data_IF_115975888295
#
_entry.id   IF_115975888295
#
_cell.length_a   1.000
_cell.length_b   1.000
_cell.length_c   1.000
_cell.angle_alpha   90.00
_cell.angle_beta   90.00
_cell.angle_gamma   90.00
#
_symmetry.space_group_name_H-M   'P 1'
#
loop_
_entity.id
_entity.type
_entity.pdbx_description
1 polymer ?
#
# COMPACT_ATOMS: atom_id res chain seq x y z
N UNK A 1 -3.38 14.34 23.63
CA UNK A 1 -2.53 14.35 22.49
C UNK A 1 -3.64 14.06 21.03
N UNK A 2 -3.88 14.90 20.49
CA UNK A 2 -4.84 14.86 19.50
C UNK A 2 -4.12 13.17 18.64
N UNK A 3 -4.87 12.45 17.83
CA UNK A 3 -4.65 11.26 17.11
C UNK A 3 -4.07 12.34 15.73
N UNK A 4 -2.81 11.45 15.48
CA UNK A 4 -1.99 12.20 13.60
C UNK A 4 -2.59 12.09 12.74
N UNK A 5 -3.55 12.59 12.36
CA UNK A 5 -4.63 12.70 11.05
C UNK A 5 -3.52 12.19 10.15
N UNK A 6 -3.95 11.01 10.06
CA UNK A 6 -3.73 10.69 8.91
C UNK A 6 -3.20 11.29 7.42
N UNK A 7 -2.27 11.87 6.84
CA UNK A 7 -2.02 13.02 6.07
C UNK A 7 -1.52 11.88 4.59
N UNK A 8 -1.39 10.91 5.26
CA UNK A 8 -1.14 9.68 3.67
C UNK A 8 -2.32 8.37 3.19
N UNK A 9 -2.55 8.73 2.36
CA UNK A 9 -3.42 7.42 1.82
C UNK A 9 -2.51 6.97 0.36
N UNK A 10 -3.33 6.06 0.06
CA UNK A 10 -2.97 4.79 -1.12
C UNK A 10 -2.97 5.85 -2.22
N UNK A 11 -4.35 6.71 -2.72
CA UNK A 11 -4.04 7.53 -3.43
C UNK A 11 -2.58 8.73 -3.37
N UNK A 12 -2.32 9.19 -2.15
CA UNK A 12 -0.88 9.77 -2.52
C UNK A 12 -0.18 9.15 -3.31
N UNK A 13 0.18 7.82 -2.46
CA UNK A 13 1.74 7.52 -2.98
C UNK A 13 1.35 6.23 -4.24
N UNK A 14 0.17 6.15 -5.42
CA UNK A 14 -0.35 5.86 -6.17
C UNK A 14 0.01 7.34 -7.33
N UNK A 15 -0.20 8.30 -7.07
CA UNK A 15 -0.07 9.49 -7.88
C UNK A 15 -1.06 10.53 -7.84
N UNK A 16 -2.40 10.31 -7.25
CA UNK A 16 -3.64 11.08 -7.39
C UNK A 16 -3.88 11.90 -6.29
N UNK A 17 -2.98 11.95 -5.75
CA UNK A 17 -3.25 13.16 -4.67
C UNK A 17 -2.50 14.68 -5.10
N UNK A 18 -2.83 15.55 -4.91
CA UNK A 18 -2.61 16.90 -5.41
C UNK A 18 -1.70 17.58 -3.76
N UNK A 19 -1.99 17.04 -2.76
CA UNK A 19 -1.36 17.46 -1.33
C UNK A 19 -0.51 16.99 -0.90
N UNK A 20 -0.17 15.32 -1.71
CA UNK A 20 1.33 15.06 -1.18
C UNK A 20 1.68 14.87 -2.67
N UNK A 21 3.09 15.85 -2.57
CA UNK A 21 4.21 15.14 -4.01
C UNK A 21 4.93 13.85 -3.91
N UNK A 22 5.30 13.00 -4.74
CA UNK A 22 5.70 11.93 -4.81
C UNK A 22 6.65 12.03 -5.44
N UNK A 23 7.91 11.80 -5.03
CA UNK A 23 9.35 11.59 -6.10
C UNK A 23 9.00 10.71 -7.26
N UNK A 24 8.43 9.68 -7.05
CA UNK A 24 7.86 8.67 -7.92
C UNK A 24 6.95 7.85 -7.48
N UNK A 25 6.02 7.47 -8.45
CA UNK A 25 4.74 6.60 -8.54
C UNK A 25 5.07 5.53 -8.06
N UNK A 26 4.32 4.52 -6.97
CA UNK A 26 4.37 3.43 -6.05
C UNK A 26 4.12 2.17 -7.31
N UNK A 27 4.36 1.30 -7.58
CA UNK A 27 3.64 0.14 -8.49
C UNK A 27 2.95 -0.54 -7.58
N UNK A 28 1.98 -1.51 -7.43
CA UNK A 28 1.46 -2.47 -6.74
C UNK A 28 2.35 -3.31 -6.63
N UNK A 29 3.44 -3.61 -6.83
CA UNK A 29 4.44 -4.75 -5.73
C UNK A 29 4.90 -3.56 -4.79
N UNK A 30 5.54 -2.43 -5.39
CA UNK A 30 6.03 -1.78 -4.35
C UNK A 30 4.94 -1.84 -3.09
N UNK A 31 4.03 -1.39 -2.91
CA UNK A 31 2.68 -1.41 -1.94
C UNK A 31 2.49 -2.84 -1.36
N UNK A 32 2.61 -4.05 -2.11
CA UNK A 32 2.84 -4.90 -1.23
C UNK A 32 3.96 -5.53 -0.96
N UNK A 33 5.64 -5.10 -0.93
CA UNK A 33 6.65 -5.66 0.17
C UNK A 33 6.12 -4.28 0.61
N UNK A 34 6.02 -3.47 0.86
CA UNK A 34 5.56 -2.10 1.60
C UNK A 34 4.67 -2.87 3.13
N UNK A 35 3.85 -3.18 2.39
CA UNK A 35 2.54 -4.36 3.33
C UNK A 35 2.87 -5.35 3.86
N UNK A 36 4.00 -5.94 3.07
CA UNK A 36 4.09 -7.58 4.03
C UNK A 36 5.46 -6.82 5.30
N UNK A 37 6.40 -5.91 4.98
CA UNK A 37 7.44 -5.17 5.68
C UNK A 37 6.66 -4.65 7.31
N UNK A 38 5.20 -3.75 6.77
CA UNK A 38 4.68 -3.68 7.72
C UNK A 38 3.78 -4.42 8.50
N UNK A 39 3.64 -5.33 7.99
CA UNK A 39 2.96 -6.55 8.68
C UNK A 39 3.77 -7.36 10.08
N UNK A 40 5.46 -7.28 9.90
CA UNK A 40 6.04 -7.34 10.40
C UNK A 40 6.98 -6.58 11.37
N UNK A 41 5.94 -5.44 11.85
CA UNK A 41 6.33 -3.80 12.61
C UNK A 41 6.20 -4.73 13.96
N UNK A 42 7.11 -4.28 15.06
CA UNK A 42 6.48 -4.56 16.15
C UNK A 42 5.62 -3.60 16.83
N UNK A 43 5.02 -3.98 17.85
CA UNK A 43 4.12 -2.74 18.38
C UNK A 43 4.32 -2.47 19.44
N UNK A 44 5.69 -2.81 20.18
CA UNK A 44 6.24 -1.76 21.35
C UNK A 44 7.00 -0.75 21.15
N UNK A 45 6.76 -0.10 19.59
CA UNK A 45 7.26 0.95 19.28
C UNK A 45 8.04 1.03 18.70
N UNK A 46 9.34 0.26 18.17
CA UNK A 46 10.65 0.30 17.59
C UNK A 46 10.19 0.11 15.89
N UNK A 47 10.43 1.50 15.10
CA UNK A 47 10.21 1.56 13.79
C UNK A 47 10.48 0.25 12.72
N UNK A 48 11.33 -0.53 13.42
CA UNK A 48 12.40 -1.52 12.31
C UNK A 48 11.63 -2.61 12.56
N UNK A 49 11.23 -3.21 11.19
CA UNK A 49 10.53 -4.82 11.29
C UNK A 49 11.92 -5.66 10.92
N UNK A 50 11.88 -6.65 11.66
CA UNK A 50 12.78 -7.70 11.84
C UNK A 50 12.81 -8.66 10.69
N UNK A 51 13.19 -9.01 9.79
CA UNK A 51 12.84 -9.93 8.97
C UNK A 51 13.64 -10.73 8.08
N UNK A 52 13.68 -11.57 7.05
CA UNK A 52 14.39 -12.20 6.16
C UNK A 52 13.99 -12.08 4.97
N UNK A 53 15.00 -11.89 3.42
CA UNK A 53 14.04 -11.70 2.25
C UNK A 53 13.60 -13.00 2.10
N UNK A 54 13.48 -13.89 2.47
CA UNK A 54 12.92 -15.14 2.27
C UNK A 54 11.28 -15.04 2.91
N UNK A 55 11.09 -14.52 3.86
CA UNK A 55 9.86 -14.06 4.55
C UNK A 55 9.35 -13.16 3.89
N UNK A 56 10.10 -11.80 3.33
CA UNK A 56 9.34 -10.70 2.49
C UNK A 56 8.85 -11.37 1.81
N UNK A 57 9.31 -12.22 0.53
CA UNK A 57 9.03 -13.07 -0.61
C UNK A 57 8.18 -13.73 -0.35
N UNK A 58 7.86 -14.53 0.22
CA UNK A 58 6.87 -15.60 0.82
C UNK A 58 5.93 -14.85 1.08
N UNK A 59 6.16 -13.70 2.41
CA UNK A 59 4.50 -12.81 2.10
C UNK A 59 4.08 -11.89 0.99
N UNK A 60 5.00 -11.44 0.13
CA UNK A 60 4.69 -11.21 -1.18
C UNK A 60 4.05 -12.05 -2.23
N UNK A 61 4.60 -13.29 -2.51
CA UNK A 61 4.33 -14.36 -3.77
C UNK A 61 3.66 -15.33 -2.99
N UNK A 62 3.87 -15.88 -1.48
CA UNK A 62 2.91 -16.79 -1.44
C UNK A 62 3.97 -17.86 -0.59
N UNK A 63 3.73 -18.55 0.19
CA UNK A 63 4.47 -19.91 1.31
C UNK A 63 4.65 -20.80 0.06
N UNK A 64 5.98 -21.69 0.24
CA UNK A 64 6.20 -23.01 0.07
C UNK A 64 4.97 -23.60 0.01
N UNK A 65 3.96 -23.63 0.82
CA UNK A 65 2.53 -24.40 0.72
C UNK A 65 1.64 -24.23 0.00
N UNK A 66 1.65 -22.86 -0.25
CA UNK A 66 0.69 -21.76 -1.85
C UNK A 66 1.11 -22.31 -2.84
N UNK A 67 2.73 -22.26 -2.90
CA UNK A 67 3.15 -22.24 -4.57
C UNK A 67 3.61 -23.74 -4.65
N UNK A 68 3.63 -24.44 -4.18
CA UNK A 68 4.11 -25.67 -3.92
C UNK A 68 6.23 -25.83 -4.20
N UNK A 69 6.57 -24.66 -4.04
CA UNK A 69 7.95 -24.12 -4.17
C UNK A 69 8.50 -23.16 -3.36
N UNK A 70 9.61 -22.93 -3.24
CA UNK A 70 10.55 -21.61 -2.59
C UNK A 70 10.40 -20.11 -3.38
N UNK A 71 9.73 -19.47 -2.91
CA UNK A 71 10.06 -17.92 -3.58
C UNK A 71 11.76 -18.15 -4.16
N UNK A 72 11.91 -17.69 -5.51
CA UNK A 72 13.54 -18.20 -6.03
C UNK A 72 13.99 -17.20 -6.10
N UNK A 73 15.20 -17.20 -6.85
CA UNK A 73 16.02 -15.85 -6.93
C UNK A 73 15.60 -14.38 -7.88
N UNK A 74 14.12 -14.56 -8.57
CA UNK A 74 13.10 -13.42 -9.44
C UNK A 74 12.84 -13.10 -8.32
N UNK A 75 11.89 -13.93 -7.44
CA UNK A 75 10.72 -13.14 -6.73
C UNK A 75 12.14 -12.33 -5.75
N UNK A 76 12.75 -12.93 -5.29
CA UNK A 76 13.99 -12.11 -4.08
C UNK A 76 14.64 -11.17 -5.21
N UNK A 77 14.80 -10.66 -6.55
CA UNK A 77 15.41 -9.75 -6.81
C UNK A 77 14.03 -8.73 -7.55
N UNK A 78 13.12 -9.25 -7.30
CA UNK A 78 12.14 -8.32 -7.42
C UNK A 78 11.56 -7.03 -5.93
N UNK A 79 11.57 -8.19 -4.69
CA UNK A 79 11.47 -7.62 -3.38
C UNK A 79 12.43 -6.68 -3.11
N UNK A 80 14.05 -6.97 -3.45
CA UNK A 80 15.16 -6.52 -3.25
C UNK A 80 15.09 -4.84 -3.97
N UNK A 81 14.58 -5.04 -5.42
CA UNK A 81 14.54 -3.82 -6.34
C UNK A 81 13.03 -2.62 -5.60
N UNK A 82 12.27 -3.59 -5.17
CA UNK A 82 11.08 -2.34 -4.57
C UNK A 82 11.31 -2.25 -3.22
N UNK A 83 12.21 -2.68 -2.53
CA UNK A 83 12.76 -1.87 -1.21
C UNK A 83 13.84 -0.75 -1.40
N UNK A 84 14.56 -1.19 -2.57
CA UNK A 84 15.46 -0.11 -3.41
C UNK A 84 14.65 1.15 -3.72
N UNK A 85 13.92 0.90 -4.08
CA UNK A 85 12.82 2.39 -4.73
C UNK A 85 11.83 2.53 -3.20
N UNK A 86 11.79 1.89 -2.77
CA UNK A 86 10.73 2.82 -1.37
C UNK A 86 11.84 2.83 -0.21
N UNK A 87 13.24 2.99 -0.48
CA UNK A 87 14.08 3.88 0.45
C UNK A 87 14.45 4.97 -0.22
N UNK A 88 14.30 5.55 -1.46
CA UNK A 88 14.61 6.37 -2.19
C UNK A 88 13.57 7.37 -2.31
N UNK A 89 12.26 6.68 -1.61
CA UNK A 89 11.03 7.49 -2.39
C UNK A 89 11.00 8.39 -1.33
N UNK A 90 10.94 10.19 -1.61
CA UNK A 90 10.65 11.00 -0.81
C UNK A 90 8.71 11.48 -0.82
N UNK A 91 8.48 12.06 -0.03
CA UNK A 91 7.11 12.49 -0.22
C UNK A 91 7.15 13.99 0.38
N UNK A 92 6.81 14.48 -0.57
CA UNK A 92 6.63 16.04 0.35
C UNK A 92 4.72 16.25 0.44
N UNK A 93 4.77 16.53 1.93
CA UNK A 93 3.66 17.14 2.74
C UNK A 93 3.43 18.27 2.96
N UNK A 94 2.73 19.16 2.55
CA UNK A 94 2.73 20.29 3.01
C UNK A 94 2.38 20.96 4.00
N UNK A 95 2.81 21.37 5.21
CA UNK A 95 2.00 21.95 6.50
C UNK A 95 2.30 20.88 7.78
N UNK A 96 2.99 19.30 7.09
CA UNK A 96 2.88 18.30 7.89
C UNK A 96 4.79 18.29 8.72
N UNK A 97 4.59 18.60 9.72
CA UNK A 97 5.83 18.35 10.72
C UNK A 97 6.34 16.87 10.97
N UNK A 98 7.08 16.16 9.79
CA UNK A 98 7.59 14.77 9.92
C UNK A 98 8.30 14.64 11.28
N UNK A 99 9.08 15.43 11.90
CA UNK A 99 9.84 14.91 13.04
C UNK A 99 9.05 15.32 14.14
N UNK A 100 7.94 16.37 14.72
CA UNK A 100 6.84 16.64 15.66
C UNK A 100 5.74 15.17 15.22
N UNK A 101 5.87 14.74 13.90
CA UNK A 101 4.58 13.83 13.49
C UNK A 101 2.63 14.49 13.81
N UNK A 102 2.95 16.02 13.43
CA UNK A 102 1.39 17.07 13.21
C UNK A 102 1.16 17.67 12.19
N UNK A 103 0.47 18.01 12.14
CA UNK A 103 -0.27 19.46 10.73
C UNK A 103 0.54 20.60 11.84
N UNK A 104 1.21 21.56 10.99
CA UNK A 104 1.78 23.12 11.83
C UNK A 104 1.59 23.62 10.73
N UNK A 105 0.11 24.97 10.48
CA UNK A 105 0.12 25.35 10.15
C UNK A 105 0.65 26.68 9.25
N UNK A 106 1.59 26.75 9.27
CA UNK A 106 2.62 27.73 9.15
C UNK A 106 4.10 26.94 8.68
N UNK A 107 4.16 26.02 8.51
CA UNK A 107 5.24 25.26 7.56
C UNK A 107 5.31 25.65 6.35
N UNK A 108 5.53 26.47 5.40
CA UNK A 108 5.95 26.75 4.21
C UNK A 108 7.68 26.26 4.53
N UNK A 109 7.52 25.12 3.74
CA UNK A 109 8.49 24.29 3.29
C UNK A 109 9.57 23.52 3.24
N UNK A 110 9.53 22.79 4.33
CA UNK A 110 10.26 21.81 5.11
C UNK A 110 9.72 20.50 5.18
N UNK A 111 9.54 19.56 4.36
CA UNK A 111 8.42 18.47 5.24
C UNK A 111 8.75 17.49 3.98
N UNK A 112 9.98 17.49 3.72
CA UNK A 112 10.27 16.07 2.55
C UNK A 112 10.45 15.18 3.50
N UNK A 113 9.74 13.77 3.77
CA UNK A 113 9.29 12.59 3.98
C UNK A 113 9.96 11.40 3.20
N UNK A 114 10.17 10.61 4.23
CA UNK A 114 10.37 8.85 3.44
C UNK A 114 9.45 8.08 4.32
N UNK A 115 9.27 7.04 3.32
CA UNK A 115 8.45 5.78 4.01
C UNK A 115 9.24 5.02 5.03
N UNK A 116 10.68 4.27 3.99
CA UNK A 116 11.55 3.98 4.99
C UNK A 116 12.66 4.76 5.05
N UNK A 117 13.84 4.43 5.99
CA UNK A 117 14.77 5.14 6.56
C UNK A 117 15.90 4.29 5.56
N UNK A 118 15.98 2.90 5.46
CA UNK A 118 16.68 1.77 5.04
C UNK A 118 16.47 0.62 5.20
N UNK A 119 17.23 -0.96 5.00
CA UNK A 119 17.18 -1.69 4.91
C UNK A 119 18.82 -2.21 5.44
N UNK A 120 18.90 -2.94 6.52
CA UNK A 120 19.98 -3.23 6.85
C UNK A 120 20.16 -4.64 7.18
N UNK A 121 21.50 -5.07 7.22
CA UNK A 121 21.60 -7.04 7.78
C UNK A 121 22.81 -6.64 8.30
N UNK A 122 22.98 -7.17 9.72
CA UNK A 122 24.22 -7.34 11.24
C UNK A 122 24.11 -5.65 11.49
N UNK A 123 23.61 -4.89 11.45
CA UNK A 123 23.72 -3.44 11.93
C UNK A 123 24.62 -2.76 10.31
N UNK A 124 24.36 -3.08 9.17
CA UNK A 124 24.73 -2.19 7.89
C UNK A 124 23.81 -1.61 7.47
N UNK A 125 23.69 -0.62 6.64
CA UNK A 125 22.87 -0.13 5.69
C UNK A 125 23.78 -0.46 4.81
N UNK A 126 22.46 -1.52 3.69
CA UNK A 126 22.72 -2.19 2.81
C UNK A 126 22.63 -0.91 1.46
N UNK A 127 23.74 -0.57 0.54
CA UNK A 127 23.40 -0.35 -0.79
C UNK A 127 22.80 -1.17 -1.66
N UNK A 128 21.62 -1.06 -2.20
CA UNK A 128 20.79 -2.44 -2.58
C UNK A 128 21.38 -2.09 -4.35
N UNK A 129 22.73 -0.91 -4.62
CA UNK A 129 22.91 -0.65 -5.50
C UNK A 129 23.72 -1.61 -6.52
N UNK A 130 24.41 -2.49 -6.17
CA UNK A 130 24.87 -3.62 -6.79
C UNK A 130 24.84 -4.85 -7.14
N UNK A 131 25.09 -5.59 -7.94
CA UNK A 131 24.22 -7.33 -8.24
C UNK A 131 24.99 -7.96 -7.01
N UNK A 132 26.39 -7.59 -6.78
CA UNK A 132 27.16 -8.44 -5.38
C UNK A 132 26.54 -7.99 -4.64
N UNK A 133 26.19 -6.84 -4.06
CA UNK A 133 25.22 -6.88 -2.77
C UNK A 133 24.16 -7.28 -2.63
N UNK A 134 23.76 -7.51 -3.68
CA UNK A 134 22.20 -8.06 -4.08
C UNK A 134 21.95 -9.52 -3.69
N UNK A 135 23.26 -10.03 -4.09
CA UNK A 135 23.68 -11.53 -4.24
C UNK A 135 24.13 -12.21 -2.54
N UNK A 136 24.78 -11.75 -1.95
CA UNK A 136 24.84 -11.35 -0.40
C UNK A 136 23.67 -11.53 0.55
N UNK A 137 22.54 -11.35 -0.11
CA UNK A 137 21.16 -11.19 0.68
C UNK A 137 20.71 -12.68 0.59
N UNK A 138 20.64 -13.30 -0.58
CA UNK A 138 19.60 -14.30 -0.93
C UNK A 138 20.16 -15.71 0.56
N UNK A 139 21.16 -15.09 1.22
CA UNK A 139 21.03 -16.13 2.06
C UNK A 139 20.83 -15.24 3.66
N UNK A 140 20.46 -14.40 3.77
CA UNK A 140 20.75 -13.43 4.77
C UNK A 140 19.57 -13.50 5.70
N UNK A 141 19.64 -14.32 6.60
CA UNK A 141 18.71 -14.70 8.22
C UNK A 141 18.19 -13.62 8.31
N UNK A 142 18.77 -12.44 8.69
CA UNK A 142 18.67 -11.49 9.40
C UNK A 142 18.78 -9.94 8.47
N UNK A 143 17.47 -9.72 8.17
CA UNK A 143 17.38 -8.27 7.18
C UNK A 143 16.77 -7.51 8.12
N UNK A 144 16.77 -6.05 8.21
CA UNK A 144 15.93 -5.15 8.99
C UNK A 144 15.62 -4.37 8.01
N UNK A 145 14.24 -3.72 8.11
CA UNK A 145 13.35 -2.86 7.08
C UNK A 145 13.20 -1.91 8.30
N UNK A 146 13.94 -0.64 8.44
CA UNK A 146 13.97 0.70 9.30
C UNK A 146 12.64 1.04 8.35
N UNK A 147 11.39 1.54 9.38
CA UNK A 147 10.69 2.87 8.63
C UNK A 147 10.64 3.89 9.31
N UNK A 148 10.74 4.68 8.31
CA UNK A 148 10.44 6.08 9.32
C UNK A 148 9.12 6.05 10.13
N UNK A 149 9.97 6.61 11.52
CA UNK A 149 9.15 6.76 12.81
C UNK A 149 7.55 7.47 12.53
N UNK A 150 7.59 8.38 11.76
CA UNK A 150 6.10 8.84 11.40
C UNK A 150 5.38 8.21 10.84
N UNK A 151 5.64 7.23 9.83
CA UNK A 151 5.22 6.26 8.88
C UNK A 151 4.58 5.08 10.03
N UNK A 152 5.86 4.55 10.81
CA UNK A 152 5.60 3.15 11.52
C UNK A 152 4.19 3.51 12.53
N UNK A 153 4.40 4.82 13.10
CA UNK A 153 2.55 5.54 13.74
C UNK A 153 1.79 5.45 12.97
N UNK A 154 1.44 5.38 11.81
CA UNK A 154 0.31 5.46 11.08
C UNK A 154 0.06 4.00 11.08
N UNK A 155 0.89 3.27 10.47
CA UNK A 155 1.05 1.82 10.24
C UNK A 155 0.07 1.01 11.59
N UNK A 156 1.07 1.68 13.08
CA UNK A 156 0.44 0.53 14.18
C UNK A 156 -1.03 1.38 14.45
N UNK A 157 -1.52 2.84 14.28
CA UNK A 157 -2.70 3.38 14.37
C UNK A 157 -3.46 2.56 13.61
N UNK A 158 -3.37 1.79 12.43
CA UNK A 158 -4.55 1.33 11.56
C UNK A 158 -4.93 2.45 10.38
N UNK A 159 -4.24 3.41 10.16
CA UNK A 159 -4.41 4.35 9.16
C UNK A 159 -3.84 3.85 7.81
N UNK A 160 -3.14 2.82 7.61
CA UNK A 160 -2.36 2.47 6.51
C UNK A 160 -3.60 1.23 6.03
N UNK A 161 -4.83 1.06 6.21
CA UNK A 161 -5.98 0.30 6.06
C UNK A 161 -5.58 -0.58 4.56
N UNK A 162 -5.12 0.39 3.35
CA UNK A 162 -5.07 -0.04 2.13
C UNK A 162 -3.33 -0.74 1.95
N UNK A 163 -2.59 -1.14 2.80
CA UNK A 163 -1.78 -1.87 3.12
C UNK A 163 -2.27 -2.96 3.61
N UNK A 164 -2.86 -3.99 2.46
CA UNK A 164 -4.00 -5.48 3.01
C UNK A 164 -3.03 -6.52 1.95
N UNK A 165 -2.08 -7.10 2.40
CA UNK A 165 -1.38 -7.93 2.03
C UNK A 165 -2.29 -9.26 1.23
N UNK A 166 -3.11 -9.87 2.42
CA UNK A 166 -4.08 -10.71 1.93
C UNK A 166 -4.63 -10.18 0.38
N UNK A 167 -5.38 -8.81 1.01
CA UNK A 167 -5.92 -8.04 -0.48
C UNK A 167 -5.17 -8.41 -2.10
N UNK A 168 -3.91 -7.73 -1.69
CA UNK A 168 -2.98 -8.23 -2.64
C UNK A 168 -2.79 -9.24 -3.24
N UNK A 169 -2.46 -10.07 -2.89
CA UNK A 169 -2.48 -11.72 -3.28
C UNK A 169 -3.60 -12.13 -3.88
N UNK A 170 -5.44 -11.90 -3.27
CA UNK A 170 -5.83 -12.15 -4.10
C UNK A 170 -6.16 -11.53 -5.22
N UNK A 171 -6.02 -9.72 -5.16
CA UNK A 171 -6.95 -9.06 -6.23
C UNK A 171 -5.17 -9.39 -7.78
N UNK A 172 -4.45 -9.48 -7.09
CA UNK A 172 -3.08 -9.53 -7.96
C UNK A 172 -2.37 -8.18 -7.76
N UNK A 173 -1.42 -7.91 -8.05
CA UNK A 173 -0.74 -6.59 -8.51
C UNK A 173 -1.34 -5.89 -10.09
N UNK A 174 -2.57 -6.32 -10.12
CA UNK A 174 -3.32 -5.08 -11.74
C UNK A 174 -4.37 -4.21 -10.89
N UNK A 175 -4.58 -3.66 -12.22
CA UNK A 175 -5.74 -2.99 -11.92
C UNK A 175 -6.83 -3.38 -10.92
N UNK A 176 -7.29 -4.55 -10.68
CA UNK A 176 -8.03 -4.57 -9.33
C UNK A 176 -7.46 -3.94 -7.99
N UNK A 177 -6.57 -4.65 -7.49
CA UNK A 177 -6.14 -4.20 -6.36
C UNK A 177 -5.71 -2.70 -6.67
N UNK A 178 -4.98 -1.81 -7.73
CA UNK A 178 -5.19 -0.46 -8.09
C UNK A 178 -6.55 0.69 -7.12
N UNK A 179 -7.06 -0.16 -8.37
CA UNK A 179 -8.73 0.24 -7.41
C UNK A 179 -8.85 0.12 -5.94
N UNK A 180 -9.06 -1.24 -5.70
CA UNK A 180 -9.18 -1.17 -4.11
C UNK A 180 -8.44 -0.49 -2.81
N UNK A 181 -6.70 -0.52 -3.29
CA UNK A 181 -5.97 0.79 -2.85
C UNK A 181 -6.54 1.93 -2.88
N UNK A 182 -7.19 2.29 -4.01
CA UNK A 182 -7.55 3.74 -3.93
C UNK A 182 -8.75 4.00 -3.28
N UNK A 183 -9.51 3.12 -3.71
CA UNK A 183 -11.08 3.16 -2.76
C UNK A 183 -10.74 2.97 -0.94
N UNK A 184 -9.75 2.54 -0.63
CA UNK A 184 -9.85 2.29 1.01
C UNK A 184 -9.60 3.99 1.49
N UNK A 185 -9.14 4.54 0.35
CA UNK A 185 -8.63 6.28 0.72
C UNK A 185 -9.99 7.01 0.66
N UNK A 186 -10.86 6.52 0.12
CA UNK A 186 -12.03 7.33 0.12
C UNK A 186 -12.67 7.78 1.43
N UNK A 187 -13.28 8.56 1.64
CA UNK A 187 -14.33 8.66 2.45
C UNK A 187 -16.24 8.84 2.07
N UNK A 188 -16.66 7.93 2.84
CA UNK A 188 -18.13 7.28 2.31
C UNK A 188 -19.10 8.20 2.84
N UNK A 189 -20.77 8.36 1.90
CA UNK A 189 -21.65 8.89 2.33
C UNK A 189 -22.22 7.44 3.03
N UNK A 190 -23.07 8.22 4.47
CA UNK A 190 -23.67 6.87 4.29
C UNK A 190 -24.92 6.81 4.09
N UNK A 191 -25.67 5.85 3.50
CA UNK A 191 -26.91 5.64 3.11
C UNK A 191 -27.57 4.60 3.80
N UNK A 192 -28.65 5.19 4.55
CA UNK A 192 -29.67 4.42 5.37
C UNK A 192 -28.66 3.36 6.65
N UNK A 193 -28.94 2.28 7.42
CA UNK A 193 -28.30 1.71 8.40
C UNK A 193 -26.98 0.97 8.26
N UNK A 194 -27.01 0.62 7.51
CA UNK A 194 -25.80 -0.41 7.27
C UNK A 194 -25.09 -0.53 5.77
N UNK A 195 -25.40 1.08 4.84
CA UNK A 195 -24.14 0.92 3.32
C UNK A 195 -23.75 1.99 3.79
N UNK A 196 -22.94 1.96 2.47
CA UNK A 196 -21.72 3.41 2.43
C UNK A 196 -21.37 3.12 1.08
N UNK A 197 -21.93 5.02 0.27
CA UNK A 197 -21.46 4.76 -0.96
C UNK A 197 -20.78 6.52 -1.29
N UNK A 198 -20.39 5.90 -3.00
CA UNK A 198 -19.52 7.25 -3.12
C UNK A 198 -19.51 7.05 -4.81
N UNK A 199 -19.76 8.08 -5.11
CA UNK A 199 -19.82 8.44 -6.87
C UNK A 199 -17.81 8.63 -6.87
N UNK A 200 -16.93 8.35 -7.38
CA UNK A 200 -15.70 8.68 -7.19
C UNK A 200 -15.83 9.49 -9.02
N UNK A 201 -15.45 10.13 -9.75
CA UNK A 201 -15.07 10.91 -10.78
C UNK A 201 -13.73 10.89 -11.20
N UNK A 202 -13.20 10.13 -12.56
CA UNK A 202 -12.39 9.40 -13.17
C UNK A 202 -11.79 10.30 -14.18
N UNK A 203 -11.60 11.69 -13.48
CA UNK A 203 -10.73 12.95 -13.39
C UNK A 203 -9.42 12.87 -13.39
N UNK A 204 -8.79 13.92 -13.85
CA UNK A 204 -7.10 13.71 -14.10
C UNK A 204 -6.77 12.81 -12.58
N UNK A 205 -6.72 13.52 -11.80
CA UNK A 205 -6.49 12.75 -10.64
C UNK A 205 -6.31 11.28 -9.80
N UNK A 206 -7.42 10.98 -10.60
CA UNK A 206 -8.11 9.66 -10.42
C UNK A 206 -7.39 8.24 -11.62
N UNK A 207 -7.28 9.26 -12.85
CA UNK A 207 -7.01 8.44 -14.36
C UNK A 207 -5.62 8.65 -13.86
N UNK A 208 -4.50 9.35 -13.37
CA UNK A 208 -3.13 9.19 -13.07
C UNK A 208 -3.26 8.17 -11.48
N UNK A 209 -4.10 7.83 -10.98
CA UNK A 209 -3.72 7.20 -9.70
C UNK A 209 -3.52 5.87 -9.99
N UNK A 210 -4.52 5.50 -11.36
CA UNK A 210 -5.55 3.95 -11.48
C UNK A 210 -4.46 3.51 -12.90
N UNK A 211 -3.67 4.71 -13.41
CA UNK A 211 -2.78 4.15 -14.45
C UNK A 211 -3.70 4.21 -15.77
N UNK A 212 -4.78 4.73 -16.01
CA UNK A 212 -5.98 4.64 -17.08
C UNK A 212 -4.85 5.17 -18.23
N UNK A 213 -4.15 6.29 -18.34
CA UNK A 213 -3.26 6.77 -19.40
C UNK A 213 -2.70 6.17 -20.45
N UNK A 214 -2.05 5.05 -19.77
CA UNK A 214 -1.63 3.44 -19.99
C UNK A 214 -2.79 3.22 -21.55
N UNK A 215 -4.02 3.25 -21.62
CA UNK A 215 -4.24 2.95 -22.74
C UNK A 215 -4.96 3.69 -24.09
N UNK A 216 -4.98 3.14 -24.93
CA UNK A 216 -4.55 3.82 -26.16
C UNK A 216 -6.22 4.48 -26.73
N UNK A 217 -7.60 3.76 -26.06
CA UNK A 217 -8.63 4.55 -26.08
C UNK A 217 -9.20 3.75 -24.75
N UNK A 218 -10.34 5.05 -24.96
CA UNK A 218 -11.40 5.44 -23.78
C UNK A 218 -11.98 4.33 -23.37
N UNK A 219 -12.85 2.97 -24.79
CA UNK A 219 -13.54 2.24 -23.83
C UNK A 219 -12.79 1.08 -23.92
N UNK A 220 -11.53 0.71 -23.64
CA UNK A 220 -10.67 -0.37 -23.42
C UNK A 220 -10.07 0.22 -21.83
N UNK A 221 -10.00 1.45 -21.64
CA UNK A 221 -9.84 1.41 -20.14
C UNK A 221 -10.87 1.11 -19.24
N UNK A 222 -12.61 1.91 -19.77
CA UNK A 222 -13.55 1.60 -19.22
C UNK A 222 -13.71 -0.03 -19.07
N UNK A 223 -13.94 -0.61 -19.85
CA UNK A 223 -14.00 -2.32 -19.99
C UNK A 223 -12.71 -2.84 -19.26
N UNK A 224 -11.84 -2.27 -18.59
CA UNK A 224 -10.50 -2.66 -17.84
C UNK A 224 -10.78 -2.62 -16.62
N UNK A 225 -11.64 -1.29 -16.01
CA UNK A 225 -12.54 -0.93 -15.51
C UNK A 225 -13.45 -1.79 -14.55
N UNK A 226 -14.50 -2.01 -15.55
CA UNK A 226 -15.54 -3.13 -15.04
C UNK A 226 -15.15 -4.35 -14.72
N UNK A 227 -14.05 -5.12 -15.47
CA UNK A 227 -13.14 -6.21 -14.90
C UNK A 227 -12.37 -6.64 -13.54
N UNK A 228 -12.22 -5.15 -13.73
CA UNK A 228 -11.38 -5.03 -12.31
C UNK A 228 -12.25 -5.17 -11.00
N UNK A 229 -13.50 -3.89 -11.36
CA UNK A 229 -14.60 -3.79 -10.49
C UNK A 229 -15.38 -5.04 -10.04
N UNK A 230 -15.89 -5.76 -10.95
CA UNK A 230 -16.34 -7.11 -10.94
C UNK A 230 -15.63 -7.89 -9.73
N UNK A 231 -14.05 -8.03 -10.15
CA UNK A 231 -12.90 -9.20 -9.64
C UNK A 231 -12.92 -7.99 -7.82
N UNK A 232 -13.04 -7.02 -7.88
CA UNK A 232 -13.14 -7.10 -6.08
C UNK A 232 -14.26 -7.44 -5.48
N UNK A 233 -15.61 -6.87 -6.19
CA UNK A 233 -16.98 -7.77 -5.53
C UNK A 233 -17.18 -9.01 -5.24
N UNK A 234 -16.58 -9.64 -6.42
CA UNK A 234 -15.94 -11.28 -5.76
C UNK A 234 -15.32 -11.41 -5.11
N UNK A 235 -14.23 -10.74 -4.68
CA UNK A 235 -13.07 -11.16 -4.05
C UNK A 235 -13.28 -10.10 -2.32
N UNK A 236 -14.12 -9.14 -2.75
CA UNK A 236 -14.22 -8.43 -1.18
C UNK A 236 -15.29 -8.26 -0.37
N UNK A 237 -16.07 -9.54 0.38
CA UNK A 237 -17.35 -8.97 0.71
C UNK A 237 -17.70 -7.45 1.21
N UNK A 238 -17.28 -6.97 1.54
CA UNK A 238 -17.21 -5.36 2.17
C UNK A 238 -17.77 -4.72 0.60
N UNK A 239 -17.95 -4.97 -0.32
CA UNK A 239 -18.04 -4.56 -1.56
C UNK A 239 -19.18 -4.84 -1.73
N UNK A 240 -20.86 -4.68 -2.72
CA UNK A 240 -21.82 -5.02 -2.69
C UNK A 240 -21.66 -4.48 -4.28
N UNK A 241 -21.38 -3.74 -4.86
CA UNK A 241 -20.97 -3.14 -5.94
C UNK A 241 -20.15 -2.05 -6.52
N UNK A 242 -19.74 -2.67 -7.69
CA UNK A 242 -18.44 -1.14 -7.87
C UNK A 242 -18.57 -1.37 -9.38
N UNK A 243 -19.14 -0.33 -9.68
CA UNK A 243 -19.76 -0.26 -11.41
C UNK A 243 -18.98 0.79 -12.13
N UNK A 244 -18.34 0.85 -13.28
CA UNK A 244 -18.58 2.51 -13.83
C UNK A 244 -19.81 3.01 -14.69
N UNK A 245 -19.74 4.38 -14.37
CA UNK A 245 -21.31 4.92 -14.89
C UNK A 245 -21.01 6.18 -15.55
N UNK A 246 -21.86 6.79 -16.22
CA UNK A 246 -21.97 7.82 -16.39
C UNK A 246 -22.00 8.98 -15.66
N UNK A 247 -21.07 10.28 -15.53
CA UNK A 247 -21.08 10.79 -14.13
C UNK A 247 -21.03 12.15 -15.10
N UNK A 248 -21.37 13.47 -13.96
CA UNK A 248 -21.34 14.98 -14.37
C UNK A 248 -20.01 15.29 -15.67
N UNK A 249 -18.91 14.45 -15.21
CA UNK A 249 -17.48 15.16 -15.82
C UNK A 249 -17.11 13.97 -16.51
N UNK A 250 -17.93 12.73 -17.39
CA UNK A 250 -17.50 12.00 -18.14
C UNK A 250 -18.35 10.65 -17.69
N UNK A 251 -17.25 9.91 -17.13
CA UNK A 251 -17.25 8.48 -16.15
C UNK A 251 -16.77 8.70 -14.61
N UNK A 252 -17.60 7.98 -13.66
CA UNK A 252 -17.41 7.65 -12.45
C UNK A 252 -17.29 6.54 -11.96
N UNK A 253 -16.37 6.27 -10.50
CA UNK A 253 -16.67 4.40 -10.33
C UNK A 253 -17.57 5.15 -9.25
N UNK A 254 -18.70 4.26 -9.22
CA UNK A 254 -19.77 4.30 -8.18
C UNK A 254 -19.60 3.18 -7.52
N UNK A 255 -19.38 3.15 -5.99
CA UNK A 255 -19.30 2.32 -5.10
C UNK A 255 -20.28 1.85 -4.28
N UNK A 256 -20.95 0.56 -3.86
CA UNK A 256 -21.57 0.25 -2.50
C UNK A 256 -21.21 -0.59 -1.56
N UNK A 257 -20.87 -0.56 -0.67
CA UNK A 257 -20.29 -1.01 0.24
C UNK A 257 -21.32 -1.67 1.34
N UNK A 258 -21.01 -2.11 2.50
CA UNK A 258 -21.31 -2.78 3.49
C UNK A 258 -20.72 -1.69 5.06
N UNK A 259 -21.69 -1.42 5.78
CA UNK A 259 -20.87 -0.29 7.01
C UNK A 259 -20.22 -1.53 7.70
N UNK A 260 -18.87 -1.11 8.05
CA UNK A 260 -18.31 -1.87 8.95
C UNK A 260 -17.40 -1.25 9.82
N UNK A 261 -16.68 -1.66 10.60
CA UNK A 261 -15.43 -0.88 11.30
C UNK A 261 -14.00 -1.50 10.32
N UNK A 262 -13.74 -0.65 9.46
CA UNK A 262 -13.02 -0.84 8.84
C UNK A 262 -11.56 -1.68 9.52
N UNK A 263 -10.86 -1.03 10.36
CA UNK A 263 -9.82 -1.06 11.59
C UNK A 263 -9.98 -1.90 12.38
N UNK A 264 -11.01 -2.51 12.68
CA UNK A 264 -11.22 -3.59 13.45
C UNK A 264 -11.10 -5.18 12.72
N UNK A 265 -11.50 -5.21 11.09
CA UNK A 265 -11.41 -6.17 10.55
C UNK A 265 -10.22 -6.20 9.56
N UNK A 266 -9.49 -4.98 9.27
CA UNK A 266 -8.18 -4.93 8.89
C UNK A 266 -7.17 -6.01 10.07
N UNK A 267 -7.25 -5.19 11.15
CA UNK A 267 -6.35 -5.81 12.18
C UNK A 267 -6.72 -7.51 12.37
N UNK A 268 -8.22 -7.65 11.96
CA UNK A 268 -8.13 -8.98 12.62
C UNK A 268 -7.54 -9.75 11.70
N UNK A 269 -7.70 -9.74 9.77
CA UNK A 269 -7.23 -10.15 9.21
C UNK A 269 -5.29 -9.96 9.22
N UNK A 270 -4.96 -9.16 9.60
CA UNK A 270 -2.86 -8.82 9.66
C UNK A 270 -2.81 -9.64 10.95
N UNK A 271 -3.66 -9.83 12.06
CA UNK A 271 -3.13 -10.78 13.23
C UNK A 271 -2.76 -12.44 12.93
N UNK A 272 -4.29 -12.67 11.82
CA UNK A 272 -4.14 -14.00 11.26
C UNK A 272 -3.28 -14.16 10.20
N UNK A 273 -2.60 -13.32 9.61
CA UNK A 273 -1.28 -13.31 8.91
C UNK A 273 0.04 -13.26 9.44
N UNK A 274 -0.26 -12.30 10.38
CA UNK A 274 1.31 -12.52 11.36
C UNK A 274 1.42 -13.41 12.32
N UNK A 275 0.49 -14.25 12.73
CA UNK A 275 0.58 -15.79 13.38
C UNK A 275 1.19 -16.73 12.10
N UNK A 276 0.49 -16.65 11.18
CA UNK A 276 1.05 -17.61 9.59
C UNK A 276 2.31 -17.45 9.43
N UNK A 277 2.89 -15.78 9.12
CA UNK A 277 3.97 -15.47 8.73
C UNK A 277 5.17 -16.49 10.05
N UNK A 278 4.94 -16.13 11.62
CA UNK A 278 5.54 -16.49 12.23
C UNK A 278 5.87 -18.05 12.30
N UNK A 279 5.10 -18.80 11.81
CA UNK A 279 4.66 -20.16 12.30
C UNK A 279 5.27 -20.95 10.41
N UNK A 280 5.85 -20.28 9.62
CA UNK A 280 6.70 -20.41 8.46
C UNK A 280 8.37 -19.87 8.22
#
# INVERSE_FOLDING_TARGET
>A
MRPDPAPLTARSLLGGDLAVQVSRRLSMRDLAVLAAAADLLPQDGEPDAPTSLYQLAGAVYGTRRELGRHPGGREYGHVLSSLDRLVEITLKIPGYDVVAGRVVGNLAGRSTANLLEGVYVQHERLQLVTPAQRGGLKGAANVKVAFARWFARQVRAGYATYLDLVMFRRLGVGLAARIWAYLEAESYELKGRDRETKAIGLGPPAVAALDLAGYKRARDARRALSRAAERIVVTDPRYEAVDVRPGVYGYDLYVVRRRGDRLREHRRVREALRTSLRDA
#
